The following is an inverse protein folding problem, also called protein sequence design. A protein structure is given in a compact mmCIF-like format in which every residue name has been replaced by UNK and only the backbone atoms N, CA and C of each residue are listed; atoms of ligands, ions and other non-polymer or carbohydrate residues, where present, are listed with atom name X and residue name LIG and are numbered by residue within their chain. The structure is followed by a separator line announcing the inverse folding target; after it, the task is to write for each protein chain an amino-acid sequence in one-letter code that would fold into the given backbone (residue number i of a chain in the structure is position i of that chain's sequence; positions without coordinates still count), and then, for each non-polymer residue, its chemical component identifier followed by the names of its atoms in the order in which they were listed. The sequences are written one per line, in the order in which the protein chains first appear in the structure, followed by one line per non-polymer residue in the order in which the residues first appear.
data_IF_128246131422
#
_entry.id   IF_128246131422
#
_cell.length_a   1.000
_cell.length_b   1.000
_cell.length_c   1.000
_cell.angle_alpha   90.00
_cell.angle_beta   90.00
_cell.angle_gamma   90.00
#
_symmetry.space_group_name_H-M   'P 1'
#
loop_
_entity.id
_entity.type
_entity.pdbx_description
1 polymer ?
#
# COMPACT_ATOMS: atom_id res chain seq x y z
N UNK A 1 -8.17 24.69 0.86
CA UNK A 1 -9.10 23.71 0.42
C UNK A 1 -8.26 22.14 -0.37
N UNK A 2 -8.50 21.22 0.86
CA UNK A 2 -7.58 20.05 0.44
C UNK A 2 -8.87 18.94 -0.22
N UNK A 3 -9.32 18.65 -1.39
CA UNK A 3 -9.70 18.07 -2.19
C UNK A 3 -8.64 16.96 -2.21
N UNK A 4 -9.48 15.70 -1.64
CA UNK A 4 -8.58 14.66 -1.49
C UNK A 4 -8.30 14.17 -2.84
N UNK A 5 -7.62 13.55 -3.36
CA UNK A 5 -6.70 12.42 -4.54
C UNK A 5 -7.75 11.36 -4.64
N UNK A 6 -8.79 11.29 -5.46
CA UNK A 6 -9.53 10.03 -5.67
C UNK A 6 -9.75 9.60 -6.56
N UNK A 7 -8.86 8.10 -7.09
CA UNK A 7 -8.47 7.25 -8.25
C UNK A 7 -8.68 6.09 -7.83
N UNK A 8 -9.16 5.29 -8.89
CA UNK A 8 -9.46 3.72 -8.76
C UNK A 8 -7.75 2.63 -8.58
N UNK A 9 -7.86 1.99 -8.10
CA UNK A 9 -6.92 1.07 -8.05
C UNK A 9 -7.27 -0.27 -7.66
N UNK A 10 -6.49 -0.97 -8.42
CA UNK A 10 -6.58 -2.52 -8.20
C UNK A 10 -5.59 -2.99 -6.79
N UNK A 11 -6.43 -4.15 -6.17
CA UNK A 11 -5.85 -4.86 -5.24
C UNK A 11 -4.50 -5.96 -5.56
N UNK A 12 -3.80 -5.55 -5.78
CA UNK A 12 -2.74 -6.81 -6.26
C UNK A 12 -2.48 -8.15 -5.74
N UNK A 13 -2.28 -7.76 -4.19
CA UNK A 13 -2.39 -8.71 -2.77
C UNK A 13 -3.06 -7.93 -2.14
N UNK A 14 -2.60 -9.18 -0.98
CA UNK A 14 -2.97 -8.73 0.56
C UNK A 14 -4.44 -8.14 0.91
N UNK A 15 -4.45 -7.86 1.72
CA UNK A 15 -5.96 -6.51 2.49
C UNK A 15 -5.52 -5.51 2.32
N UNK A 16 -6.07 -4.82 1.80
CA UNK A 16 -6.04 -2.69 1.97
C UNK A 16 -7.15 -2.71 2.74
N UNK A 17 -7.35 -1.84 3.88
CA UNK A 17 -7.73 -1.48 4.70
C UNK A 17 -7.93 0.25 4.95
N UNK A 18 -8.79 1.12 5.71
CA UNK A 18 -8.26 2.27 5.72
C UNK A 18 -7.58 2.31 6.57
N UNK A 19 -7.07 3.80 6.83
CA UNK A 19 -5.91 4.20 7.80
C UNK A 19 -4.90 3.78 7.67
N UNK A 20 -4.59 2.99 6.22
CA UNK A 20 -3.11 2.16 6.22
C UNK A 20 -2.53 3.20 5.36
N UNK A 21 -1.29 3.34 5.77
CA UNK A 21 -0.06 4.53 5.32
C UNK A 21 0.40 3.67 3.89
N UNK A 22 1.02 4.61 2.96
CA UNK A 22 1.32 4.11 1.46
C UNK A 22 2.05 4.96 0.87
N UNK A 23 3.07 4.18 0.65
CA UNK A 23 4.66 4.42 0.15
C UNK A 23 4.44 4.11 -1.66
N UNK A 24 5.49 4.98 -2.11
CA UNK A 24 5.75 4.41 -4.12
C UNK A 24 6.54 3.47 -4.03
N UNK A 25 6.97 3.10 -5.14
CA UNK A 25 8.10 1.88 -5.31
C UNK A 25 9.27 2.83 -5.13
N UNK A 26 9.61 4.18 -4.80
CA UNK A 26 11.11 4.34 -4.58
C UNK A 26 11.20 5.14 -3.21
N UNK A 27 9.61 4.15 -2.24
CA UNK A 27 9.75 4.33 -0.90
C UNK A 27 9.53 5.58 -0.02
N UNK A 28 8.92 6.77 -1.22
CA UNK A 28 8.60 7.90 -0.68
C UNK A 28 6.93 7.76 -0.41
N UNK A 29 6.52 8.76 1.07
CA UNK A 29 5.21 8.64 1.62
C UNK A 29 4.58 9.16 0.43
N UNK A 30 3.44 8.33 0.37
CA UNK A 30 1.90 9.14 -0.62
C UNK A 30 1.12 9.31 0.08
N UNK A 31 0.86 8.30 1.40
CA UNK A 31 -0.07 9.38 2.07
C UNK A 31 -0.53 8.63 3.06
N UNK A 32 -2.28 8.79 3.55
CA UNK A 32 -3.02 7.79 4.30
C UNK A 32 -4.12 7.59 3.53
N UNK A 33 -4.79 6.17 3.04
CA UNK A 33 -5.83 5.72 2.68
C UNK A 33 -7.23 6.53 3.90
N UNK A 34 -7.81 7.79 3.23
CA UNK A 34 -9.34 7.79 4.27
C UNK A 34 -10.46 6.96 3.99
N UNK A 35 -10.46 6.84 2.60
CA UNK A 35 -12.30 6.03 2.52
C UNK A 35 -11.81 5.33 1.14
N UNK A 36 -12.12 3.51 1.59
CA UNK A 36 -12.16 2.61 0.48
C UNK A 36 -13.59 2.59 -0.51
N UNK A 37 -14.00 2.46 -1.81
CA UNK A 37 -15.43 2.35 -2.30
C UNK A 37 -15.28 0.80 -3.12
N UNK A 38 -15.95 0.26 -2.69
CA UNK A 38 -16.06 -0.63 -3.62
C UNK A 38 -18.04 -0.72 -4.36
N UNK A 39 -18.39 -0.80 -5.39
CA UNK A 39 -19.43 -0.95 -6.38
C UNK A 39 -19.98 0.41 -5.75
N UNK A 40 -19.80 1.51 -5.58
CA UNK A 40 -20.52 2.51 -5.09
C UNK A 40 -20.95 2.54 -3.25
N UNK A 41 -20.06 1.42 -2.76
CA UNK A 41 -20.64 1.48 -1.52
C UNK A 41 -19.16 1.53 -0.65
N UNK A 42 -19.13 2.36 0.68
CA UNK A 42 -18.05 2.59 1.53
C UNK A 42 -17.60 1.25 2.20
N UNK A 43 -16.47 0.20 2.26
CA UNK A 43 -16.17 -0.76 2.76
C UNK A 43 -14.92 -0.08 3.19
N UNK A 44 -14.11 -1.04 4.56
CA UNK A 44 -13.85 -0.72 5.62
C UNK A 44 -12.20 -1.58 5.09
N UNK A 45 -12.34 -2.84 4.35
CA UNK A 45 -11.21 -3.67 3.59
C UNK A 45 -11.75 -3.80 2.18
N UNK A 46 -10.53 -4.88 1.78
CA UNK A 46 -11.10 -4.71 -0.27
C UNK A 46 -9.73 -5.71 -0.12
N UNK A 47 -9.69 -7.23 -1.21
CA UNK A 47 -8.96 -7.85 -1.23
C UNK A 47 -8.95 -8.14 -2.32
N UNK A 48 -7.45 -8.82 -2.59
CA UNK A 48 -6.55 -9.31 -3.51
C UNK A 48 -8.04 -9.48 -5.00
N UNK A 49 -7.23 -8.69 -6.10
CA UNK A 49 -8.22 -9.16 -7.47
C UNK A 49 -9.09 -7.91 -6.74
N UNK A 50 -10.24 -7.31 -6.06
CA UNK A 50 -10.76 -5.81 -6.33
C UNK A 50 -10.24 -5.06 -6.76
N UNK A 51 -11.52 -4.23 -7.59
CA UNK A 51 -10.86 -2.93 -7.78
C UNK A 51 -11.83 -1.53 -7.29
N UNK A 52 -11.28 -0.60 -6.48
CA UNK A 52 -11.72 -0.02 -5.90
C UNK A 52 -11.25 1.31 -6.13
N UNK A 53 -12.21 2.39 -5.49
CA UNK A 53 -12.03 3.78 -5.66
C UNK A 53 -11.64 3.85 -4.12
N UNK A 54 -10.24 4.82 -3.78
CA UNK A 54 -9.68 5.14 -2.69
C UNK A 54 -9.12 6.44 -2.68
N UNK A 55 -9.52 6.82 -1.65
CA UNK A 55 -9.35 8.11 -1.70
C UNK A 55 -8.18 8.71 -0.20
N UNK A 56 -7.03 9.61 -1.00
CA UNK A 56 -5.91 9.54 -0.24
C UNK A 56 -5.86 11.58 0.13
N UNK A 57 -6.32 12.21 0.93
CA UNK A 57 -6.10 13.47 1.77
C UNK A 57 -4.80 13.50 1.51
N UNK A 58 -4.61 15.27 0.88
CA UNK A 58 -3.03 15.91 0.56
C UNK A 58 -2.36 15.55 -0.32
N UNK A 59 -2.88 13.85 -0.86
CA UNK A 59 -1.92 13.80 -2.36
C UNK A 59 -2.62 14.48 -3.49
N UNK A 60 -1.07 15.39 -3.98
CA UNK A 60 -1.35 16.01 -5.77
C UNK A 60 -1.01 15.06 -6.63
N UNK A 61 -2.45 13.79 -7.47
CA UNK A 61 -2.27 12.77 -8.16
C UNK A 61 -1.52 13.06 -9.08
N UNK A 62 -1.81 14.19 -10.06
CA UNK A 62 -1.09 14.50 -11.18
C UNK A 62 0.44 14.74 -11.21
N UNK A 63 1.27 15.06 -9.63
CA UNK A 63 2.25 15.48 -9.69
C UNK A 63 3.17 13.96 -8.73
N UNK A 64 2.69 13.87 -8.07
CA UNK A 64 3.34 12.23 -7.35
C UNK A 64 2.74 10.76 -7.56
N UNK A 65 1.43 10.70 -8.24
CA UNK A 65 1.08 9.49 -8.87
C UNK A 65 1.56 9.49 -10.18
N UNK A 66 1.43 10.13 -11.01
CA UNK A 66 1.15 10.35 -12.78
C UNK A 66 2.88 9.66 -13.00
N UNK A 67 2.51 8.45 -13.73
CA UNK A 67 3.54 7.70 -14.10
C UNK A 67 4.13 6.10 -13.24
N UNK A 68 3.43 6.63 -12.02
CA UNK A 68 3.44 5.64 -10.72
C UNK A 68 3.29 4.08 -11.36
N UNK A 69 3.39 2.79 -11.05
CA UNK A 69 2.18 2.04 -11.51
C UNK A 69 2.05 1.33 -10.18
N UNK A 70 3.17 1.19 -9.36
CA UNK A 70 2.51 0.66 -8.30
C UNK A 70 2.36 1.23 -6.62
N UNK A 71 1.79 0.75 -5.79
CA UNK A 71 1.94 1.63 -4.23
C UNK A 71 1.48 0.32 -3.26
N UNK A 72 2.56 0.29 -2.46
CA UNK A 72 2.92 -0.31 -0.99
C UNK A 72 2.11 0.34 -0.01
N UNK A 73 2.20 -0.92 0.59
CA UNK A 73 1.62 -0.52 2.68
C UNK A 73 3.35 0.13 3.10
N UNK A 74 3.36 1.06 3.50
CA UNK A 74 4.34 1.40 4.64
C UNK A 74 4.31 0.53 5.65
N UNK A 75 4.99 -0.66 5.59
CA UNK A 75 5.33 -1.32 6.79
C UNK A 75 6.23 -1.26 7.09
N UNK A 76 5.95 -1.30 8.51
CA UNK A 76 7.44 -1.23 9.79
C UNK A 76 8.53 -2.37 9.81
N UNK A 77 9.68 -2.42 10.39
CA UNK A 77 10.62 -3.18 10.35
C UNK A 77 9.63 -4.10 11.51
N UNK A 78 9.47 -3.69 12.24
CA UNK A 78 8.56 -4.80 13.38
C UNK A 78 7.45 -5.45 12.81
N UNK A 79 6.25 -5.16 11.63
CA UNK A 79 5.56 -5.73 10.94
C UNK A 79 6.23 -6.57 10.07
N UNK A 80 7.52 -6.25 9.34
CA UNK A 80 7.62 -7.44 8.88
C UNK A 80 8.48 -8.32 9.38
N UNK A 81 8.94 -8.32 10.70
CA UNK A 81 9.12 -9.03 10.95
C UNK A 81 8.86 -10.15 11.24
N UNK A 82 7.54 -9.71 12.05
CA UNK A 82 6.19 -10.46 12.06
C UNK A 82 5.80 -10.75 11.33
N UNK A 83 5.48 -10.57 9.94
CA UNK A 83 4.65 -11.47 8.73
C UNK A 83 6.30 -12.36 8.21
N UNK A 84 7.38 -12.11 8.17
CA UNK A 84 8.84 -13.35 7.89
C UNK A 84 8.31 -13.95 9.07
N UNK A 85 8.29 -13.92 10.61
CA UNK A 85 8.10 -15.04 11.32
C UNK A 85 6.79 -16.11 10.90
N UNK A 86 5.76 -15.80 10.46
CA UNK A 86 4.42 -16.07 10.21
C UNK A 86 4.22 -16.42 8.49
N UNK A 87 5.42 -16.64 7.80
CA UNK A 87 5.15 -17.04 6.78
C UNK A 87 4.31 -18.07 6.00
N UNK A 88 4.09 -19.20 7.01
CA UNK A 88 3.56 -19.88 6.67
C UNK A 88 1.65 -20.26 6.47
N UNK A 89 1.61 -18.35 7.16
CA UNK A 89 0.28 -18.21 6.91
C UNK A 89 -0.12 -17.07 5.41
N UNK A 90 1.11 -16.83 5.20
CA UNK A 90 1.34 -16.10 3.93
C UNK A 90 1.04 -16.33 2.43
N UNK A 91 0.04 -15.81 1.44
CA UNK A 91 0.34 -16.39 0.15
C UNK A 91 1.41 -16.07 -0.57
N UNK A 92 1.78 -17.19 -1.92
CA UNK A 92 2.21 -16.57 -2.94
C UNK A 92 2.83 -15.49 -3.10
N UNK A 93 1.88 -14.52 -3.45
CA UNK A 93 1.66 -13.18 -3.85
C UNK A 93 2.26 -12.11 -2.62
N UNK A 94 1.79 -12.66 -1.41
CA UNK A 94 2.00 -11.62 -0.04
C UNK A 94 3.54 -11.88 0.12
N UNK A 95 4.18 -12.77 -0.12
CA UNK A 95 5.57 -13.29 -0.05
C UNK A 95 6.14 -12.61 -0.90
N UNK A 96 5.89 -12.43 -2.23
CA UNK A 96 6.36 -11.88 -3.17
C UNK A 96 6.33 -9.81 -2.98
N UNK A 97 5.49 -9.27 -2.80
CA UNK A 97 5.01 -7.96 -2.46
C UNK A 97 6.06 -7.83 -1.17
N UNK A 98 6.01 -8.35 0.30
CA UNK A 98 6.82 -8.14 1.21
C UNK A 98 8.75 -8.05 0.85
N UNK A 99 9.29 -8.96 -0.38
CA UNK A 99 10.43 -9.22 -0.63
C UNK A 99 9.98 -7.82 -1.54
N UNK A 100 9.82 -7.41 -2.54
CA UNK A 100 9.52 -5.80 -3.27
C UNK A 100 9.28 -4.47 -1.56
N UNK A 101 8.66 -4.95 -0.85
CA UNK A 101 8.51 -3.75 -0.05
C UNK A 101 10.08 -3.88 1.10
N UNK A 102 10.48 -4.79 1.05
CA UNK A 102 12.09 -5.01 1.47
C UNK A 102 12.50 -4.16 0.85
N UNK A 103 12.83 -4.37 -0.83
CA UNK A 103 13.88 -3.87 -1.19
C UNK A 103 13.49 -2.62 -1.83
N UNK A 104 12.55 -1.98 -1.33
CA UNK A 104 12.36 -0.65 -1.38
C UNK A 104 12.96 -0.45 -0.17
N UNK A 105 12.49 -0.60 0.75
CA UNK A 105 13.06 0.27 2.35
C UNK A 105 14.50 0.19 2.13
N UNK A 106 14.85 -1.35 1.93
CA UNK A 106 16.62 -1.55 1.72
C UNK A 106 17.29 -0.16 1.05
N UNK A 107 16.74 0.22 -0.22
CA UNK A 107 17.34 1.42 -1.16
C UNK A 107 17.87 2.84 0.48
N UNK A 108 17.51 3.30 0.68
CA UNK A 108 17.19 3.91 1.77
C UNK A 108 18.05 3.47 3.09
N UNK A 109 17.53 2.47 3.82
CA UNK A 109 18.57 1.87 5.10
C UNK A 109 18.72 0.29 4.61
N UNK A 110 20.13 0.00 4.13
CA UNK A 110 20.50 -1.32 4.16
C UNK A 110 20.50 -1.96 5.16
N UNK A 111 20.33 -1.90 6.25
CA UNK A 111 19.69 -2.78 7.29
C UNK A 111 18.20 -2.84 7.98
N UNK A 112 17.31 -2.83 6.91
CA UNK A 112 15.98 -3.06 7.28
C UNK A 112 15.42 -3.96 6.67
N UNK A 113 14.65 -4.63 8.03
CA UNK A 113 14.38 -5.99 8.15
C UNK A 113 15.11 -6.66 8.02
N UNK A 114 16.39 -6.80 8.77
CA UNK A 114 17.14 -7.90 9.18
C UNK A 114 16.73 -8.35 10.20
#
# INVERSE_FOLDING_TARGET
NTKPAIFGVRVSGGKLIKNLHMINEEGEKVGNIKNIQHEKNSVNESHEGDEVAISIPNLNYERQMKGKKYIYSDTSESQFRNFKENKDLLTGTEMQILKEISGIKRKEKPEWGV
#
